data_IF_694155855090
#
_entry.id   IF_694155855090
#
_cell.length_a   1.000
_cell.length_b   1.000
_cell.length_c   1.000
_cell.angle_alpha   90.00
_cell.angle_beta   90.00
_cell.angle_gamma   90.00
#
_symmetry.space_group_name_H-M   'P 1'
#
loop_
_entity.id
_entity.type
_entity.pdbx_description
1 polymer ?
#
# COMPACT_ATOMS: atom_id res chain seq x y z
N UNK A 1 23.92 -1.45 -2.21
CA UNK A 1 24.37 -1.40 -1.21
C UNK A 1 22.79 -0.94 0.22
N UNK A 2 22.39 -1.39 0.77
CA UNK A 2 21.01 -1.11 1.34
C UNK A 2 22.04 0.16 2.02
N UNK A 3 21.22 1.89 1.92
CA UNK A 3 21.56 3.05 2.94
C UNK A 3 21.61 2.53 4.54
N UNK A 4 22.55 1.86 4.88
CA UNK A 4 22.69 1.44 6.63
C UNK A 4 21.70 2.50 7.32
N UNK A 5 21.79 4.06 7.27
CA UNK A 5 21.12 5.23 7.47
C UNK A 5 19.41 4.86 7.78
N UNK A 6 19.08 5.11 6.61
CA UNK A 6 17.56 4.20 6.43
C UNK A 6 17.35 3.42 6.87
N UNK A 7 17.50 1.57 7.37
CA UNK A 7 17.84 0.72 7.55
C UNK A 7 17.59 0.87 9.26
N UNK A 8 18.10 1.85 9.71
CA UNK A 8 18.63 1.68 10.92
C UNK A 8 17.25 2.68 11.56
N UNK A 9 16.75 3.14 10.84
CA UNK A 9 15.51 4.48 10.78
C UNK A 9 14.54 3.66 10.62
N UNK A 10 14.31 2.72 9.89
CA UNK A 10 13.42 1.70 10.14
C UNK A 10 13.72 0.74 11.31
N UNK A 11 14.69 0.32 11.58
CA UNK A 11 14.61 -0.17 12.81
C UNK A 11 14.54 0.09 14.11
N UNK A 12 14.16 1.79 14.24
CA UNK A 12 14.04 2.53 15.55
C UNK A 12 12.50 2.57 15.52
N UNK A 13 11.74 2.40 14.56
CA UNK A 13 10.16 1.91 14.54
C UNK A 13 9.84 0.90 14.74
N UNK A 14 10.41 0.15 13.75
CA UNK A 14 10.02 -1.60 13.86
C UNK A 14 11.04 -2.53 13.98
N UNK A 15 10.76 -3.66 15.62
CA UNK A 15 11.26 -4.38 15.37
C UNK A 15 11.02 -5.55 14.82
N UNK A 16 11.64 -6.13 14.07
CA UNK A 16 11.42 -7.16 12.91
C UNK A 16 12.15 -8.28 12.87
N UNK A 17 11.65 -9.64 11.80
CA UNK A 17 12.48 -10.86 11.97
C UNK A 17 13.65 -10.15 10.96
N UNK A 18 14.58 -11.06 10.67
CA UNK A 18 15.79 -10.73 9.90
C UNK A 18 15.35 -11.45 8.68
N UNK A 19 14.23 -12.56 8.54
CA UNK A 19 13.40 -12.50 7.33
C UNK A 19 12.69 -11.20 6.52
N UNK A 20 12.18 -11.04 7.14
CA UNK A 20 11.74 -9.31 6.86
C UNK A 20 12.53 -8.57 6.47
N UNK A 21 13.56 -8.04 6.91
CA UNK A 21 14.35 -7.52 6.33
C UNK A 21 14.96 -7.57 5.26
N UNK A 22 15.25 -9.03 5.08
CA UNK A 22 16.06 -10.16 3.91
C UNK A 22 14.40 -10.19 2.31
N UNK A 23 13.76 -9.64 3.11
CA UNK A 23 12.62 -9.57 2.10
C UNK A 23 12.04 -8.28 1.70
N UNK A 24 12.92 -7.61 2.42
CA UNK A 24 12.46 -5.69 2.21
C UNK A 24 13.55 -5.04 1.22
N UNK A 25 14.66 -6.21 1.70
CA UNK A 25 16.19 -5.83 0.98
C UNK A 25 16.01 -6.26 -0.24
N UNK A 26 15.14 -7.49 -0.52
CA UNK A 26 15.22 -8.12 -2.03
C UNK A 26 13.93 -7.18 -2.55
N UNK A 27 12.87 -6.93 -2.12
CA UNK A 27 12.31 -5.66 -2.83
C UNK A 27 12.55 -4.69 -3.22
N UNK A 28 13.21 -4.51 -2.77
CA UNK A 28 14.20 -2.88 -2.43
C UNK A 28 14.82 -3.34 -3.91
N UNK A 29 15.74 -3.99 -4.67
CA UNK A 29 16.69 -4.52 -5.43
C UNK A 29 15.84 -4.67 -7.06
N UNK A 30 14.43 -5.27 -6.48
CA UNK A 30 13.90 -5.33 -7.58
C UNK A 30 13.03 -4.34 -8.20
N UNK A 31 12.65 -3.10 -7.30
CA UNK A 31 12.00 -1.99 -7.30
C UNK A 31 13.03 -1.33 -8.54
N UNK A 32 14.35 -1.20 -8.21
CA UNK A 32 15.33 -0.34 -8.61
C UNK A 32 15.75 -0.81 -9.58
N UNK A 33 15.50 -2.04 -9.88
CA UNK A 33 15.82 -2.47 -11.05
C UNK A 33 14.59 -2.26 -12.20
N UNK A 34 13.54 -2.36 -11.80
CA UNK A 34 12.42 -2.40 -12.11
C UNK A 34 11.79 -0.68 -12.66
N UNK A 35 12.43 -0.09 -11.44
CA UNK A 35 12.31 1.53 -12.15
C UNK A 35 12.92 2.25 -13.00
N UNK A 36 14.29 1.41 -13.49
CA UNK A 36 14.75 2.35 -15.32
C UNK A 36 13.75 2.09 -15.82
N UNK A 37 13.07 1.31 -16.22
CA UNK A 37 12.20 0.98 -16.90
C UNK A 37 10.54 1.09 -16.93
N UNK A 38 9.98 0.75 -16.04
CA UNK A 38 8.79 1.47 -15.40
C UNK A 38 8.67 2.17 -14.98
N UNK A 39 8.64 3.05 -14.52
CA UNK A 39 8.37 4.71 -13.32
C UNK A 39 7.53 3.84 -12.38
N UNK A 40 8.00 3.35 -11.80
CA UNK A 40 7.74 2.36 -10.37
C UNK A 40 7.37 3.40 -9.22
N UNK A 41 8.26 4.38 -8.88
CA UNK A 41 8.57 5.32 -8.08
C UNK A 41 9.22 6.34 -8.32
N UNK A 42 8.73 7.74 -8.09
CA UNK A 42 9.57 9.19 -8.13
C UNK A 42 10.94 8.87 -7.80
N UNK A 43 11.57 9.71 -9.25
CA UNK A 43 13.01 9.35 -8.75
C UNK A 43 13.70 10.47 -7.72
N UNK A 44 12.60 11.30 -7.04
CA UNK A 44 13.47 11.72 -5.57
C UNK A 44 13.02 11.33 -4.83
N UNK A 45 12.63 9.73 -4.76
CA UNK A 45 11.98 9.03 -3.90
C UNK A 45 12.70 8.04 -3.74
N UNK A 46 13.24 7.51 -4.98
CA UNK A 46 13.93 6.11 -5.08
C UNK A 46 15.32 5.78 -4.24
N UNK A 47 16.24 6.83 -3.69
CA UNK A 47 16.91 7.01 -2.84
C UNK A 47 16.62 6.88 -1.46
N UNK A 48 15.48 6.87 -1.42
CA UNK A 48 14.78 6.98 0.04
C UNK A 48 13.49 5.71 0.76
N UNK A 49 14.23 4.80 -0.38
CA UNK A 49 12.88 3.49 -0.22
C UNK A 49 12.58 3.16 1.06
N UNK A 50 13.45 3.30 1.87
CA UNK A 50 13.28 2.55 2.95
C UNK A 50 12.10 3.47 4.13
N UNK A 51 12.64 4.70 4.06
CA UNK A 51 11.65 5.86 4.49
C UNK A 51 10.54 5.98 4.32
N UNK A 52 10.93 6.50 2.98
CA UNK A 52 9.42 7.41 2.19
C UNK A 52 8.67 6.32 1.55
N UNK A 53 9.05 4.85 1.71
CA UNK A 53 8.03 3.94 0.74
C UNK A 53 7.94 2.69 1.65
N UNK A 54 9.05 2.07 2.21
CA UNK A 54 8.73 1.15 3.46
C UNK A 54 8.11 0.98 4.31
N UNK A 55 8.94 2.21 5.44
CA UNK A 55 8.76 2.57 6.92
C UNK A 55 6.89 2.90 6.75
N UNK A 56 6.82 4.34 5.90
CA UNK A 56 5.28 4.93 5.32
C UNK A 56 3.95 3.73 4.98
N UNK A 57 4.74 2.44 4.70
CA UNK A 57 3.78 1.37 4.30
C UNK A 57 3.44 0.69 5.63
N UNK A 58 4.43 0.39 6.33
CA UNK A 58 4.67 -0.63 7.34
C UNK A 58 4.06 -0.28 8.73
N UNK A 59 4.09 1.14 8.90
CA UNK A 59 3.18 2.13 9.86
C UNK A 59 2.03 1.15 10.05
N UNK A 60 1.18 0.99 9.04
CA UNK A 60 -0.38 1.24 8.93
C UNK A 60 -0.52 -0.14 9.24
N UNK A 61 0.06 -1.31 9.19
CA UNK A 61 -0.29 -2.71 9.97
C UNK A 61 -0.80 -2.96 10.94
N UNK A 62 -0.52 -1.80 12.08
CA UNK A 62 -1.22 -1.66 13.56
C UNK A 62 -2.13 -1.09 13.15
N UNK A 63 -3.18 -0.37 12.31
CA UNK A 63 -4.43 -0.17 12.24
C UNK A 63 -5.43 -0.92 11.25
N UNK A 64 -4.66 -1.87 11.35
CA UNK A 64 -5.83 -3.43 10.48
C UNK A 64 -5.78 -4.60 11.85
N UNK A 65 -6.59 -4.87 11.90
CA UNK A 65 -7.43 -5.15 12.98
C UNK A 65 -6.81 -7.07 12.47
N UNK A 66 -6.59 -8.03 13.31
CA UNK A 66 -5.77 -9.31 12.88
C UNK A 66 -7.02 -10.67 12.90
N UNK A 67 -8.25 -10.29 13.17
CA UNK A 67 -9.42 -10.78 12.06
C UNK A 67 -9.80 -10.26 10.81
N UNK A 68 -8.75 -9.67 10.39
CA UNK A 68 -8.98 -8.99 9.05
C UNK A 68 -8.42 -10.12 8.00
N UNK A 69 -9.66 -10.32 6.90
CA UNK A 69 -9.14 -11.88 6.58
C UNK A 69 -8.76 -10.99 4.94
N UNK A 70 -9.43 -9.82 4.55
CA UNK A 70 -8.96 -9.56 3.23
C UNK A 70 -8.53 -8.25 3.07
N UNK A 71 -7.49 -7.50 2.11
CA UNK A 71 -6.93 -6.05 2.05
C UNK A 71 -6.83 -6.22 0.47
N UNK A 72 -7.27 -4.79 0.20
CA UNK A 72 -7.11 -4.62 -1.05
C UNK A 72 -6.59 -3.32 -1.25
N UNK A 73 -5.06 -3.25 -1.98
CA UNK A 73 -4.73 -1.91 -2.23
C UNK A 73 -5.69 -1.65 -3.80
N UNK A 74 -5.75 -0.34 -3.87
CA UNK A 74 -6.15 0.17 -4.62
C UNK A 74 -5.80 1.35 -5.85
N UNK A 75 -4.99 0.99 -6.98
CA UNK A 75 -4.23 1.45 -7.81
C UNK A 75 -2.79 1.09 -7.43
N UNK A 76 -2.20 0.10 -6.59
CA UNK A 76 -1.41 -0.69 -6.37
C UNK A 76 0.37 -0.20 -6.47
N UNK A 77 0.22 0.04 -7.97
CA UNK A 77 1.35 0.81 -9.09
C UNK A 77 2.87 -0.42 -8.46
N UNK A 78 4.12 0.14 -7.79
CA UNK A 78 4.84 -0.55 -7.25
C UNK A 78 4.51 -1.15 -6.43
N UNK A 79 3.33 -1.96 -6.10
CA UNK A 79 3.31 -2.62 -4.62
C UNK A 79 3.00 -1.52 -3.36
N UNK A 80 2.56 -0.71 -3.35
CA UNK A 80 2.46 0.56 -1.79
C UNK A 80 1.14 1.16 -1.84
N UNK A 81 0.97 0.63 -0.56
CA UNK A 81 1.59 -0.04 0.39
C UNK A 81 1.21 -1.24 0.62
N UNK A 82 0.32 -2.72 -0.39
CA UNK A 82 -0.17 -3.76 -0.44
C UNK A 82 1.20 -5.06 0.13
N UNK A 83 2.36 -4.58 -1.21
CA UNK A 83 3.23 -5.79 -0.76
C UNK A 83 4.12 -5.31 0.72
N UNK A 84 3.85 -3.93 1.14
CA UNK A 84 4.58 -3.99 2.38
C UNK A 84 3.93 -4.54 3.38
N UNK A 85 2.49 -4.31 3.51
CA UNK A 85 1.67 -4.89 4.32
C UNK A 85 1.39 -6.29 4.56
N UNK A 86 1.47 -7.18 3.17
CA UNK A 86 1.62 -8.55 3.18
C UNK A 86 2.53 -9.06 3.67
N UNK A 87 3.99 -8.50 3.14
CA UNK A 87 5.28 -8.67 4.47
C UNK A 87 5.23 -8.40 5.66
N UNK A 88 4.51 -7.57 6.23
CA UNK A 88 3.98 -7.07 7.58
C UNK A 88 3.15 -8.16 8.78
N UNK A 89 2.05 -8.33 7.68
CA UNK A 89 1.15 -9.24 8.05
C UNK A 89 1.95 -10.43 8.55
N UNK A 90 2.67 -11.19 7.19
CA UNK A 90 3.14 -12.39 7.37
C UNK A 90 4.26 -12.42 9.08
N UNK A 91 4.74 -11.18 9.12
CA UNK A 91 5.74 -11.02 9.89
C UNK A 91 4.89 -10.86 11.70
N UNK A 92 3.84 -10.55 11.43
CA UNK A 92 2.80 -10.90 12.71
C UNK A 92 1.88 -12.17 12.58
N UNK A 93 2.44 -12.67 11.20
CA UNK A 93 1.34 -14.43 11.70
C UNK A 93 0.01 -14.00 11.40
N UNK A 94 -0.44 -12.39 10.99
CA UNK A 94 -2.13 -12.38 10.49
C UNK A 94 -2.39 -13.15 9.36
N UNK A 95 -3.74 -14.00 8.82
CA UNK A 95 -3.99 -14.63 8.69
C UNK A 95 -4.88 -13.37 6.68
N UNK A 96 -3.85 -12.24 6.50
CA UNK A 96 -4.53 -11.20 5.24
C UNK A 96 -4.75 -11.90 4.08
N UNK A 97 -5.45 -12.17 3.26
CA UNK A 97 -5.43 -12.11 2.16
C UNK A 97 -5.06 -10.76 1.15
N UNK A 98 -3.86 -10.40 0.74
CA UNK A 98 -3.44 -9.11 -0.18
C UNK A 98 -3.87 -9.25 -1.61
N UNK A 99 -5.08 -8.29 -2.17
CA UNK A 99 -5.38 -8.15 -3.82
C UNK A 99 -5.11 -6.83 -3.74
N UNK A 100 -3.56 -7.21 -5.07
CA UNK A 100 -3.53 -5.52 -5.78
C UNK A 100 -4.30 -5.62 -6.76
N UNK A 101 -4.76 -4.13 -6.74
CA UNK A 101 -5.76 -3.84 -8.57
C UNK A 101 -4.93 -2.79 -9.29
N UNK A 102 -4.23 -2.96 -10.25
CA UNK A 102 -3.73 -2.26 -10.92
C UNK A 102 -3.92 -2.43 -12.60
N UNK A 103 -4.30 -1.33 -13.31
CA UNK A 103 -4.86 -1.85 -14.34
C UNK A 103 -3.43 -1.57 -15.53
N UNK A 104 -2.42 -1.21 -15.16
CA UNK A 104 -1.23 -1.25 -15.90
C UNK A 104 -0.55 -2.50 -16.21
N UNK A 105 -0.53 -3.48 -17.61
CA UNK A 105 0.02 -4.74 -17.72
C UNK A 105 1.42 -4.90 -16.87
N UNK A 106 2.00 -3.83 -17.65
CA UNK A 106 3.58 -3.98 -17.39
C UNK A 106 3.98 -3.87 -16.16
N UNK A 107 2.99 -2.66 -14.53
CA UNK A 107 3.10 -2.73 -13.71
C UNK A 107 2.53 -4.16 -12.96
N UNK A 108 1.69 -4.90 -13.44
CA UNK A 108 0.82 -6.27 -12.59
C UNK A 108 2.07 -7.16 -12.83
N UNK A 109 2.57 -7.32 -14.09
CA UNK A 109 3.96 -8.07 -14.74
C UNK A 109 4.65 -8.06 -13.44
N UNK A 110 5.49 -6.75 -13.04
CA UNK A 110 6.41 -6.35 -12.36
C UNK A 110 6.01 -7.17 -10.49
N UNK A 111 4.59 -6.56 -10.64
CA UNK A 111 3.74 -7.46 -9.14
C UNK A 111 3.80 -8.74 -9.03
N UNK A 112 3.80 -9.35 -9.82
CA UNK A 112 3.73 -10.58 -10.04
C UNK A 112 5.26 -11.50 -9.85
N UNK A 113 5.68 -10.86 -10.15
CA UNK A 113 7.70 -11.25 -10.38
C UNK A 113 8.16 -11.19 -9.05
N UNK A 114 7.50 -9.78 -8.18
CA UNK A 114 8.05 -9.50 -7.27
C UNK A 114 7.36 -10.61 -6.10
N UNK A 115 5.80 -10.62 -6.25
CA UNK A 115 5.41 -11.70 -5.53
C UNK A 115 6.24 -13.11 -5.21
N UNK A 116 6.77 -13.56 -6.20
CA UNK A 116 7.07 -14.87 -7.00
C UNK A 116 8.48 -14.69 -6.07
N UNK A 117 9.25 -14.02 -6.41
CA UNK A 117 10.82 -13.69 -5.55
C UNK A 117 10.95 -13.76 -4.28
N UNK A 118 9.68 -13.07 -3.63
CA UNK A 118 9.69 -12.91 -2.53
C UNK A 118 8.55 -14.20 -1.56
N UNK A 119 7.86 -14.75 -2.52
CA UNK A 119 7.40 -16.21 -1.90
C UNK A 119 6.04 -15.55 -0.87
N UNK A 120 5.41 -14.68 -1.31
CA UNK A 120 4.19 -14.09 -0.61
C UNK A 120 2.84 -14.65 -1.24
N UNK A 121 1.26 -14.51 -0.73
CA UNK A 121 0.69 -15.28 -0.81
C UNK A 121 -0.36 -14.21 -1.18
N UNK A 122 -0.31 -13.60 -2.67
CA UNK A 122 -0.84 -11.59 -2.83
C UNK A 122 -1.46 -12.16 -4.33
N UNK A 123 -2.70 -11.75 -4.68
CA UNK A 123 -3.34 -11.75 -5.74
C UNK A 123 -2.84 -10.76 -6.30
N UNK A 124 -2.94 -10.52 -7.80
CA UNK A 124 -3.13 -9.22 -8.46
C UNK A 124 -4.02 -9.39 -9.84
N UNK A 125 -4.58 -8.44 -9.55
CA UNK A 125 -6.30 -8.23 -10.40
C UNK A 125 -5.64 -7.17 -11.59
N UNK A 126 -5.55 -7.39 -12.50
CA UNK A 126 -4.93 -6.60 -13.44
C UNK A 126 -6.18 -5.94 -13.95
N UNK A 127 -6.90 -4.81 -13.77
CA UNK A 127 -8.35 -4.43 -14.28
C UNK A 127 -8.39 -3.16 -13.85
N UNK A 128 -8.68 -2.27 -14.48
CA UNK A 128 -9.29 -0.78 -13.71
C UNK A 128 -10.56 -0.72 -12.94
N UNK A 129 -9.74 -0.23 -12.02
CA UNK A 129 -10.56 -0.43 -10.73
C UNK A 129 -12.08 0.33 -10.89
N UNK A 130 -12.70 1.10 -11.59
CA UNK A 130 -13.83 2.22 -12.45
C UNK A 130 -14.27 1.38 -13.22
N UNK A 131 -13.56 0.17 -13.78
CA UNK A 131 -14.78 -0.67 -14.30
C UNK A 131 -15.07 -2.24 -13.44
N UNK A 132 -14.27 -2.14 -12.42
CA UNK A 132 -13.96 -3.82 -11.56
C UNK A 132 -15.68 -3.55 -10.92
N UNK A 133 -16.28 -4.70 -11.58
CA UNK A 133 -17.50 -5.15 -10.99
C UNK A 133 -18.57 -6.26 -9.82
N UNK A 134 -17.08 -6.56 -9.71
CA UNK A 134 -17.24 -7.31 -8.30
C UNK A 134 -17.65 -6.85 -7.26
N UNK A 135 -18.49 -7.14 -6.40
CA UNK A 135 -18.57 -6.27 -5.07
C UNK A 135 -17.80 -7.38 -3.74
N UNK A 136 -16.98 -6.26 -3.57
CA UNK A 136 -16.21 -6.90 -2.31
C UNK A 136 -17.02 -6.31 -1.13
N UNK A 137 -17.28 -7.26 -0.14
CA UNK A 137 -17.81 -7.33 1.28
C UNK A 137 -16.68 -7.47 2.81
N UNK A 138 -16.83 -6.70 3.35
CA UNK A 138 -16.15 -6.68 4.74
C UNK A 138 -14.48 -6.59 4.78
N UNK A 139 -14.34 -6.15 3.93
CA UNK A 139 -12.47 -5.79 3.54
C UNK A 139 -11.99 -4.49 4.05
N UNK A 140 -10.58 -4.65 4.19
CA UNK A 140 -9.85 -3.34 4.43
C UNK A 140 -9.11 -3.00 3.08
N UNK A 141 -9.75 -1.30 3.10
CA UNK A 141 -8.76 -1.19 1.51
C UNK A 141 -7.76 -0.01 2.32
N UNK A 142 -6.71 0.02 1.41
CA UNK A 142 -5.78 0.95 1.42
C UNK A 142 -5.61 1.37 -0.03
N UNK A 143 -4.99 2.92 0.16
CA UNK A 143 -5.03 3.99 -1.17
C UNK A 143 -3.07 4.43 -0.94
N UNK A 144 -2.57 4.77 -2.16
CA UNK A 144 -1.69 5.61 -1.60
C UNK A 144 -1.72 6.54 -3.78
N UNK A 145 -1.41 7.85 -3.19
CA UNK A 145 -1.12 8.87 -4.39
C UNK A 145 -2.15 8.14 -6.00
N UNK A 146 -3.46 7.72 -5.07
CA UNK A 146 -4.17 7.12 -6.27
C UNK A 146 -5.19 8.28 -7.31
N UNK A 147 -6.23 9.12 -6.16
CA UNK A 147 -6.59 9.90 -6.76
C UNK A 147 -7.34 10.67 -5.78
N UNK A 148 -8.01 12.50 -6.12
CA UNK A 148 -8.63 12.87 -4.97
C UNK A 148 -9.90 12.09 -4.38
N UNK A 149 -9.60 12.44 -2.85
CA UNK A 149 -10.60 11.60 -1.93
C UNK A 149 -11.65 11.43 -2.65
N UNK A 150 -12.92 12.90 -2.73
CA UNK A 150 -13.67 12.87 -2.92
C UNK A 150 -14.13 11.46 -4.14
N UNK A 151 -13.63 11.64 -5.20
CA UNK A 151 -13.23 10.26 -6.29
C UNK A 151 -13.42 9.13 -5.64
N UNK A 152 -11.87 8.72 -4.93
CA UNK A 152 -11.95 7.81 -4.08
C UNK A 152 -12.95 7.04 -3.53
N UNK A 153 -13.77 8.05 -2.41
CA UNK A 153 -15.18 7.54 -1.84
C UNK A 153 -16.01 7.15 -2.97
N UNK A 154 -16.42 7.93 -3.74
CA UNK A 154 -17.17 7.46 -4.80
C UNK A 154 -16.99 6.38 -5.64
N UNK A 155 -15.78 6.18 -5.72
CA UNK A 155 -15.71 4.73 -6.05
C UNK A 155 -15.76 3.22 -5.74
N UNK A 156 -15.05 3.64 -3.81
CA UNK A 156 -15.31 2.83 -2.71
C UNK A 156 -16.79 2.50 -2.68
N UNK A 157 -17.90 3.79 -2.57
CA UNK A 157 -19.28 3.42 -2.60
C UNK A 157 -19.84 2.51 -3.76
N UNK A 158 -19.21 2.82 -5.07
CA UNK A 158 -20.00 1.72 -5.92
C UNK A 158 -19.41 0.27 -5.94
N UNK A 159 -17.96 0.06 -5.59
CA UNK A 159 -17.50 -1.38 -5.58
C UNK A 159 -17.57 -1.86 -4.40
N UNK A 160 -18.01 -1.64 -3.40
CA UNK A 160 -17.93 -2.00 -1.84
C UNK A 160 -18.85 -1.58 -1.02
N UNK A 161 -19.84 -2.43 -0.49
CA UNK A 161 -21.51 -2.55 0.53
C UNK A 161 -21.33 -2.28 1.86
N UNK A 162 -20.16 -3.15 2.09
CA UNK A 162 -19.56 -2.76 3.90
C UNK A 162 -17.83 -3.25 3.71
N UNK A 163 -17.31 -2.03 4.08
CA UNK A 163 -16.21 -1.98 4.11
C UNK A 163 -15.55 -1.98 5.73
N UNK A 164 -14.65 -2.47 6.04
CA UNK A 164 -14.38 -2.30 7.84
C UNK A 164 -13.24 -1.18 7.98
N UNK A 165 -12.44 -0.98 7.31
CA UNK A 165 -11.86 0.34 6.86
C UNK A 165 -11.50 0.71 5.82
N UNK A 166 -11.27 2.08 5.67
CA UNK A 166 -9.83 2.74 4.50
C UNK A 166 -8.85 3.45 4.94
N UNK A 167 -8.43 3.03 4.86
CA UNK A 167 -6.47 4.07 4.82
C UNK A 167 -6.14 4.37 3.75
N UNK A 168 -6.20 6.11 3.84
CA UNK A 168 -5.14 6.63 2.63
C UNK A 168 -4.47 7.22 3.10
N UNK A 169 -3.68 6.87 2.34
CA UNK A 169 -2.21 7.86 2.12
C UNK A 169 -2.07 9.37 1.69
N UNK A 170 -2.46 10.16 2.35
CA UNK A 170 -2.84 11.43 1.58
C UNK A 170 -1.61 12.44 1.45
N UNK A 171 -1.14 13.17 0.54
CA UNK A 171 0.19 13.87 0.87
C UNK A 171 -0.29 15.47 1.50
N UNK A 172 0.55 16.83 1.08
CA UNK A 172 1.06 18.02 1.06
C UNK A 172 -0.77 18.59 1.22
N UNK A 173 -1.77 18.19 0.37
CA UNK A 173 -3.35 18.87 0.05
C UNK A 173 -3.96 17.92 0.65
N UNK A 174 -3.63 16.63 1.78
CA UNK A 174 -5.32 16.27 2.42
C UNK A 174 -5.68 16.79 3.29
N UNK A 175 -5.38 17.71 3.49
CA UNK A 175 -6.62 18.57 4.47
C UNK A 175 -7.51 19.23 3.82
N UNK A 176 -7.06 20.05 2.55
CA UNK A 176 -8.24 20.59 1.71
C UNK A 176 -9.01 19.59 0.65
N UNK A 177 -8.50 18.63 0.54
CA UNK A 177 -8.88 17.34 0.33
C UNK A 177 -10.59 16.52 0.92
N UNK A 178 -10.07 16.53 2.06
CA UNK A 178 -10.92 16.02 3.47
C UNK A 178 -12.13 17.09 3.71
N UNK A 179 -11.51 18.31 3.64
CA UNK A 179 -12.35 19.77 3.96
C UNK A 179 -13.35 19.74 2.48
N UNK A 180 -12.90 19.18 1.14
CA UNK A 180 -13.40 19.13 -0.01
C UNK A 180 -15.03 18.42 0.40
N UNK A 181 -14.12 16.93 0.26
CA UNK A 181 -14.95 16.13 0.66
C UNK A 181 -16.24 15.93 1.67
N UNK A 182 -15.47 16.54 3.04
CA UNK A 182 -16.44 16.54 3.61
C UNK A 182 -18.02 17.32 3.84
N UNK A 183 -18.13 18.30 2.36
CA UNK A 183 -19.38 18.68 2.11
C UNK A 183 -20.38 18.41 1.61
N UNK A 184 -19.79 16.87 0.60
CA UNK A 184 -20.71 15.69 0.18
C UNK A 184 -20.65 14.69 0.86
N UNK A 185 -20.16 14.34 1.72
CA UNK A 185 -19.86 12.90 2.80
C UNK A 185 -19.63 13.34 3.95
N UNK A 186 -20.34 12.41 4.82
CA UNK A 186 -20.31 12.63 6.21
C UNK A 186 -19.38 11.29 6.69
N UNK A 187 -18.26 11.82 6.33
CA UNK A 187 -16.75 11.15 6.95
C UNK A 187 -16.38 11.56 8.55
N UNK A 188 -16.31 10.36 9.03
CA UNK A 188 -15.81 10.19 10.16
C UNK A 188 -14.33 9.13 9.68
N UNK A 189 -12.86 10.63 10.39
CA UNK A 189 -11.68 9.56 10.46
C UNK A 189 -10.76 9.94 11.79
N UNK A 190 -10.27 9.04 11.39
CA UNK A 190 -8.86 8.90 12.66
C UNK A 190 -7.81 9.37 11.73
N UNK A 191 -6.93 10.92 11.75
CA UNK A 191 -5.89 11.26 11.63
C UNK A 191 -4.98 10.46 11.91
N UNK A 192 -3.69 10.28 11.75
CA UNK A 192 -2.45 9.50 11.76
C UNK A 192 -1.29 10.32 10.89
N UNK A 193 -0.32 11.06 11.88
CA UNK A 193 0.84 11.96 11.07
C UNK A 193 1.86 10.65 10.49
N UNK A 194 2.50 10.90 9.41
CA UNK A 194 3.58 10.05 9.06
C UNK A 194 4.85 10.04 9.72
N UNK A 195 5.46 9.04 10.30
CA UNK A 195 6.58 8.44 11.02
C UNK A 195 7.93 9.14 10.01
N UNK A 196 7.43 9.63 8.94
CA UNK A 196 8.37 10.18 7.77
C UNK A 196 8.51 11.90 7.77
N UNK A 197 7.69 12.10 7.93
CA UNK A 197 7.22 14.16 8.08
C UNK A 197 8.48 14.39 8.86
#
# INVERSE_FOLDING_TARGET
>A
MVDKDQLDTFNRFFKVSRETIRSLNKYEKLLIKGNKNLNLVGRSTIDKIWTRHFLDSYQVIDSIEENTYDVFDIGSGAGFPGLVLAIAAKEKGFKIQTHLIEKSSKKTKFLRETINELKLDVEVINENVFEYQSKIKDAVFVARAFKPLEVFLELMHKICHNWKKIIIFMGKTGENELLQASKTWNIEYKKRVSVTN
#
